data_IF_710554780872
#
_entry.id   IF_710554780872
#
_cell.length_a   1.000
_cell.length_b   1.000
_cell.length_c   1.000
_cell.angle_alpha   90.00
_cell.angle_beta   90.00
_cell.angle_gamma   90.00
#
_symmetry.space_group_name_H-M   'P 1'
#
loop_
_entity.id
_entity.type
_entity.pdbx_description
1 polymer ?
#
# COMPACT_ATOMS: atom_id res chain seq x y z
N UNK A 1 3.87 -16.85 -0.93
CA UNK A 1 4.00 -18.02 -0.41
C UNK A 1 5.62 -18.92 -0.97
N UNK A 2 6.05 -18.10 -1.88
CA UNK A 2 7.07 -18.96 -2.80
C UNK A 2 8.10 -19.14 -2.10
N UNK A 3 8.98 -17.65 -1.24
CA UNK A 3 9.45 -18.31 -0.46
C UNK A 3 9.45 -19.33 0.94
N UNK A 4 8.51 -19.10 1.44
CA UNK A 4 8.48 -20.39 2.59
C UNK A 4 8.28 -21.71 1.77
N UNK A 5 7.81 -21.87 0.52
CA UNK A 5 8.17 -22.97 -0.15
C UNK A 5 9.79 -23.61 -0.36
N UNK A 6 9.94 -22.77 -0.79
CA UNK A 6 11.78 -22.58 -0.83
C UNK A 6 12.09 -23.17 0.52
N UNK A 7 11.99 -22.47 1.74
CA UNK A 7 12.64 -22.24 2.57
C UNK A 7 12.20 -24.11 3.39
N UNK A 8 10.85 -24.18 3.34
CA UNK A 8 10.66 -25.85 3.30
C UNK A 8 11.81 -26.64 2.81
N UNK A 9 11.57 -26.59 1.31
CA UNK A 9 11.98 -27.49 0.31
C UNK A 9 13.62 -28.13 0.42
N UNK A 10 14.41 -26.43 1.09
CA UNK A 10 15.62 -26.12 1.31
C UNK A 10 16.05 -26.99 2.98
N UNK A 11 15.16 -27.13 3.74
CA UNK A 11 14.80 -27.38 4.78
C UNK A 11 14.83 -29.28 4.95
N UNK A 12 14.25 -29.62 3.88
CA UNK A 12 13.99 -31.05 3.56
C UNK A 12 15.55 -31.80 3.23
N UNK A 13 15.95 -30.84 1.74
CA UNK A 13 17.21 -30.90 1.51
C UNK A 13 18.45 -31.41 2.05
N UNK A 14 18.16 -29.94 3.33
CA UNK A 14 19.54 -30.21 4.20
C UNK A 14 19.51 -31.25 5.27
N UNK A 15 18.16 -32.27 5.36
CA UNK A 15 17.81 -33.20 6.18
C UNK A 15 17.23 -33.11 7.93
N UNK A 16 16.64 -31.37 7.63
CA UNK A 16 16.56 -30.90 9.23
C UNK A 16 15.19 -30.57 8.94
N UNK A 17 14.35 -32.14 9.75
CA UNK A 17 12.89 -32.11 9.91
C UNK A 17 12.58 -31.56 10.88
N UNK A 18 13.19 -31.22 12.41
CA UNK A 18 12.19 -30.53 12.95
C UNK A 18 11.96 -29.15 12.53
N UNK A 19 12.85 -28.39 11.35
CA UNK A 19 12.61 -27.23 10.76
C UNK A 19 11.59 -26.70 9.84
N UNK A 20 11.50 -28.11 8.84
CA UNK A 20 10.84 -28.15 7.93
C UNK A 20 9.45 -28.74 8.30
N UNK A 21 9.21 -29.09 9.51
CA UNK A 21 8.41 -29.38 10.33
C UNK A 21 7.57 -27.56 10.54
N UNK A 22 8.04 -27.06 11.20
CA UNK A 22 7.90 -25.71 11.93
C UNK A 22 7.47 -24.71 10.79
N UNK A 23 7.97 -24.49 9.37
CA UNK A 23 7.68 -24.15 8.45
C UNK A 23 6.58 -24.56 7.81
N UNK A 24 6.19 -25.97 7.65
CA UNK A 24 5.02 -26.54 7.32
C UNK A 24 3.56 -25.86 7.92
N UNK A 25 4.35 -25.61 9.69
CA UNK A 25 3.13 -25.41 10.43
C UNK A 25 2.48 -23.70 10.22
N UNK A 26 3.97 -23.08 10.39
CA UNK A 26 3.75 -21.26 9.94
C UNK A 26 2.97 -21.36 8.42
N UNK A 27 3.54 -22.00 7.52
CA UNK A 27 2.48 -21.91 6.17
C UNK A 27 1.34 -22.29 6.13
N UNK A 28 0.74 -23.31 7.04
CA UNK A 28 -1.02 -23.53 7.33
C UNK A 28 -1.58 -22.37 7.77
N UNK A 29 -1.00 -21.82 8.91
CA UNK A 29 -1.72 -20.87 10.09
C UNK A 29 -1.57 -19.69 8.93
N UNK A 30 -0.64 -19.39 7.91
CA UNK A 30 -0.88 -18.06 6.73
C UNK A 30 -2.08 -18.17 5.90
N UNK A 31 -2.04 -19.80 5.49
CA UNK A 31 -3.42 -19.84 4.75
C UNK A 31 -4.35 -20.00 5.15
N UNK A 32 -4.34 -20.43 6.76
CA UNK A 32 -5.78 -20.04 7.39
C UNK A 32 -6.43 -18.72 7.64
N UNK A 33 -4.85 -18.00 8.12
CA UNK A 33 -5.40 -16.27 8.13
C UNK A 33 -5.72 -15.97 7.14
N UNK A 34 -5.47 -15.63 5.95
CA UNK A 34 -6.02 -15.47 4.46
C UNK A 34 -7.29 -15.91 4.14
N UNK A 35 -7.54 -16.98 4.34
CA UNK A 35 -9.07 -17.31 3.54
C UNK A 35 -9.78 -16.88 5.09
N UNK A 36 -9.60 -16.78 5.97
CA UNK A 36 -10.76 -16.59 7.02
C UNK A 36 -10.66 -14.60 6.94
N UNK A 37 -9.57 -13.93 6.61
CA UNK A 37 -9.53 -12.71 6.08
C UNK A 37 -10.06 -12.26 4.63
N UNK A 38 -10.28 -12.94 3.69
CA UNK A 38 -10.83 -12.76 2.42
C UNK A 38 -12.52 -12.81 2.55
N UNK A 39 -12.93 -14.25 3.78
CA UNK A 39 -14.10 -14.57 4.23
C UNK A 39 -14.49 -13.51 4.74
N UNK A 40 -13.91 -12.57 5.98
CA UNK A 40 -14.58 -10.95 6.37
C UNK A 40 -14.72 -10.67 5.65
N UNK A 41 -13.59 -9.99 5.18
CA UNK A 41 -13.65 -8.57 4.15
C UNK A 41 -14.96 -9.01 3.10
N UNK A 42 -15.02 -10.44 2.43
CA UNK A 42 -16.71 -10.38 1.41
C UNK A 42 -17.54 -10.89 2.45
N UNK A 43 -17.89 -11.03 3.68
CA UNK A 43 -19.12 -10.99 4.22
C UNK A 43 -19.70 -8.78 4.88
N UNK A 44 -18.23 -8.20 5.55
CA UNK A 44 -18.41 -7.47 5.40
C UNK A 44 -18.68 -6.60 4.55
N UNK A 45 -18.10 -6.59 3.10
CA UNK A 45 -18.68 -6.09 2.18
C UNK A 45 -20.20 -6.04 1.61
N UNK A 46 -20.52 -7.38 1.65
CA UNK A 46 -21.94 -7.73 1.37
C UNK A 46 -22.97 -7.40 2.35
N UNK A 47 -22.43 -7.23 4.06
CA UNK A 47 -23.36 -6.59 4.78
C UNK A 47 -23.88 -5.19 5.05
N UNK A 48 -22.59 -4.54 4.70
CA UNK A 48 -22.49 -3.14 4.52
C UNK A 48 -22.38 -2.30 3.55
N UNK A 49 -22.06 -2.48 2.35
CA UNK A 49 -22.07 -2.04 0.90
C UNK A 49 -23.51 -1.53 0.64
N UNK A 50 -24.68 -1.79 0.99
CA UNK A 50 -26.03 -1.36 0.85
C UNK A 50 -26.27 0.27 1.64
N UNK A 51 -25.13 0.00 3.35
CA UNK A 51 -25.83 1.05 3.58
C UNK A 51 -24.50 2.85 3.41
N UNK A 52 -23.83 2.14 2.31
CA UNK A 52 -22.07 2.98 1.65
C UNK A 52 -22.78 4.16 0.53
N UNK A 53 -24.10 3.59 0.36
CA UNK A 53 -24.58 4.86 -1.16
C UNK A 53 -23.88 4.83 -2.46
N UNK A 54 -23.75 5.72 -2.96
CA UNK A 54 -22.85 5.82 -4.42
C UNK A 54 -21.51 4.99 -4.12
N UNK A 55 -20.66 4.95 -2.90
CA UNK A 55 -19.42 4.34 -2.81
C UNK A 55 -19.44 2.75 -2.55
N UNK A 56 -17.73 2.56 -2.50
CA UNK A 56 -17.43 1.16 -2.32
C UNK A 56 -17.41 0.83 -0.93
N UNK A 57 -17.38 0.02 -0.25
CA UNK A 57 -16.55 -0.42 1.03
C UNK A 57 -15.42 -0.72 0.74
N UNK A 58 -14.50 -0.37 1.13
CA UNK A 58 -13.12 -1.06 1.43
C UNK A 58 -12.67 -1.56 2.71
N UNK A 59 -12.72 -2.90 3.02
CA UNK A 59 -12.59 -3.70 4.03
C UNK A 59 -10.85 -4.49 4.19
N UNK A 60 -10.47 -4.07 5.19
CA UNK A 60 -9.01 -4.23 5.38
C UNK A 60 -8.78 -4.94 6.48
N UNK A 61 -8.82 -6.41 6.19
CA UNK A 61 -8.16 -7.14 7.71
C UNK A 61 -6.39 -7.02 8.23
N UNK A 62 -6.11 -6.51 9.03
CA UNK A 62 -4.93 -5.93 9.58
C UNK A 62 -4.34 -6.65 10.88
N UNK A 63 -3.28 -7.01 11.09
CA UNK A 63 -2.40 -7.68 12.21
C UNK A 63 -0.93 -6.61 12.05
N UNK A 64 -0.89 -5.23 13.43
CA UNK A 64 0.15 -4.63 13.74
C UNK A 64 0.92 -5.74 14.50
N UNK A 65 0.25 -6.74 15.39
CA UNK A 65 1.67 -7.63 16.09
C UNK A 65 2.60 -8.25 14.71
N UNK A 66 1.91 -8.90 13.58
CA UNK A 66 2.28 -9.93 12.81
C UNK A 66 3.35 -8.81 11.54
N UNK A 67 2.84 -7.31 11.67
CA UNK A 67 3.92 -6.56 10.61
C UNK A 67 4.91 -5.89 10.88
N UNK A 68 5.40 -5.77 12.72
CA UNK A 68 5.68 -5.28 13.52
C UNK A 68 6.80 -6.54 13.63
N UNK A 69 6.36 -7.50 13.35
CA UNK A 69 7.42 -8.65 14.05
C UNK A 69 8.50 -9.50 12.91
N UNK A 70 7.66 -9.16 11.54
CA UNK A 70 8.14 -9.19 10.47
C UNK A 70 8.85 -8.20 10.01
N UNK A 71 8.56 -7.00 10.18
CA UNK A 71 9.37 -5.90 9.47
C UNK A 71 10.42 -5.95 10.09
N UNK A 72 10.83 -5.77 10.90
CA UNK A 72 11.84 -5.64 12.02
C UNK A 72 12.57 -6.74 11.43
N UNK A 73 12.76 -8.05 10.76
CA UNK A 73 13.01 -9.30 10.94
C UNK A 73 13.29 -9.06 8.87
N UNK A 74 13.03 -7.80 8.22
CA UNK A 74 12.85 -8.16 6.68
C UNK A 74 12.37 -9.09 6.03
N UNK A 75 10.98 -9.68 6.62
CA UNK A 75 10.06 -11.12 5.89
C UNK A 75 9.41 -10.28 5.29
N UNK A 76 9.47 -9.44 3.41
CA UNK A 76 8.62 -8.83 3.06
C UNK A 76 7.04 -9.41 2.74
N UNK A 77 7.46 -11.04 2.04
CA UNK A 77 6.37 -11.43 2.28
C UNK A 77 4.94 -11.82 3.33
N UNK A 78 5.75 -11.85 4.51
CA UNK A 78 4.97 -11.53 5.50
C UNK A 78 4.63 -10.32 6.47
N UNK A 79 5.26 -9.37 5.85
CA UNK A 79 4.89 -7.54 6.21
C UNK A 79 3.83 -7.84 4.79
N UNK A 80 3.51 -7.99 3.61
CA UNK A 80 2.93 -8.45 3.17
C UNK A 80 1.51 -8.78 3.57
N UNK A 81 1.59 -9.97 3.95
CA UNK A 81 0.40 -10.46 4.33
C UNK A 81 -0.18 -10.45 5.77
N UNK A 82 0.73 -8.97 6.29
CA UNK A 82 -0.17 -8.45 7.61
C UNK A 82 -1.39 -7.48 7.03
N UNK A 83 -1.60 -7.71 6.17
CA UNK A 83 -2.42 -6.03 5.40
C UNK A 83 -2.12 -4.97 5.72
N UNK A 84 -1.63 -4.18 6.23
CA UNK A 84 -0.89 -2.79 6.94
C UNK A 84 -0.32 -2.31 5.23
N UNK A 85 0.22 -2.56 5.05
CA UNK A 85 0.49 -2.24 3.20
C UNK A 85 -0.66 -2.21 2.74
N UNK A 86 -1.63 -2.89 2.69
CA UNK A 86 -2.94 -2.27 1.34
C UNK A 86 -3.49 -1.33 2.19
N UNK A 87 -3.55 -1.45 3.35
CA UNK A 87 -4.15 0.07 4.08
C UNK A 87 -3.62 1.48 3.69
N UNK A 88 -2.07 1.36 3.54
CA UNK A 88 -0.93 2.11 3.56
C UNK A 88 -1.50 2.97 2.23
N UNK A 89 -1.29 1.47 1.19
CA UNK A 89 -1.94 2.44 -0.46
C UNK A 89 -2.65 2.83 -0.61
N UNK A 90 -4.33 2.35 0.38
CA UNK A 90 -5.27 3.01 0.02
C UNK A 90 -5.29 4.41 0.64
N UNK A 91 -4.59 4.61 1.96
CA UNK A 91 -5.01 6.31 2.09
C UNK A 91 -3.63 7.24 1.42
N UNK A 92 -3.12 6.41 0.63
CA UNK A 92 -1.85 6.80 -0.25
C UNK A 92 -2.69 7.61 -1.96
N UNK A 93 -4.00 6.41 -2.11
CA UNK A 93 -4.46 7.24 -3.16
C UNK A 93 -5.59 8.73 -3.02
N UNK A 94 -6.06 8.30 -1.82
CA UNK A 94 -6.62 9.27 -1.41
C UNK A 94 -6.31 10.88 -1.15
N UNK A 95 -5.12 10.62 -1.35
CA UNK A 95 -4.29 11.82 -0.80
C UNK A 95 -4.11 12.19 -2.04
N UNK A 96 -3.12 11.48 -2.83
CA UNK A 96 -2.86 11.22 -4.81
C UNK A 96 -3.98 12.01 -5.30
N UNK A 97 -4.99 11.61 -4.95
CA UNK A 97 -6.38 12.04 -6.19
C UNK A 97 -6.29 14.03 -5.42
N UNK A 98 -7.00 14.14 -4.16
CA UNK A 98 -6.78 15.14 -3.93
C UNK A 98 -5.37 16.27 -4.65
N UNK A 99 -4.23 15.83 -4.11
CA UNK A 99 -3.01 16.77 -4.98
C UNK A 99 -3.29 16.76 -6.92
N UNK A 100 -3.90 15.33 -7.30
CA UNK A 100 -4.02 15.61 -8.76
C UNK A 100 -5.00 16.68 -9.11
N UNK A 101 -6.02 17.12 -8.16
CA UNK A 101 -7.10 17.93 -8.08
C UNK A 101 -6.94 19.32 -8.14
N UNK A 102 -5.42 19.56 -7.24
CA UNK A 102 -4.75 20.43 -7.12
C UNK A 102 -4.11 20.84 -8.46
N UNK A 103 -3.22 19.94 -8.69
CA UNK A 103 -2.62 20.19 -10.05
C UNK A 103 -2.96 20.98 -11.22
N UNK A 104 -3.93 19.94 -11.61
CA UNK A 104 -4.93 20.60 -12.27
C UNK A 104 -5.71 21.85 -11.90
N UNK A 105 -6.29 22.05 -11.27
CA UNK A 105 -6.76 23.47 -11.08
C UNK A 105 -5.97 24.47 -11.22
N UNK A 106 -4.17 24.63 -10.79
CA UNK A 106 -3.38 24.99 -10.77
C UNK A 106 -2.80 25.52 -12.05
N UNK A 107 -2.88 24.38 -13.18
CA UNK A 107 -2.67 24.67 -14.52
C UNK A 107 -3.21 25.16 -14.97
N UNK A 108 -4.92 24.95 -14.77
CA UNK A 108 -5.87 25.48 -15.88
C UNK A 108 -6.06 27.00 -15.03
N UNK A 109 -5.95 27.35 -14.11
CA UNK A 109 -6.30 28.70 -13.18
C UNK A 109 -5.33 29.80 -13.33
N UNK A 110 -3.72 29.12 -13.25
CA UNK A 110 -3.02 29.50 -12.28
C UNK A 110 -1.72 29.83 -13.40
N UNK A 111 -1.50 29.11 -13.94
CA UNK A 111 -0.07 28.63 -15.06
C UNK A 111 -0.28 30.23 -15.96
N UNK A 112 -1.43 30.76 -16.32
CA UNK A 112 -1.06 31.50 -17.93
C UNK A 112 -1.02 32.69 -17.10
N UNK A 113 -1.02 32.78 -16.01
CA UNK A 113 -1.18 34.24 -14.97
C UNK A 113 0.68 34.27 -14.43
N UNK A 114 1.22 33.11 -14.28
CA UNK A 114 2.60 32.98 -14.01
C UNK A 114 3.66 32.89 -15.16
N UNK A 115 3.17 32.32 -16.38
CA UNK A 115 3.70 32.59 -17.26
C UNK A 115 4.21 33.98 -17.84
N UNK A 116 2.35 34.45 -17.56
CA UNK A 116 2.83 36.01 -17.97
C UNK A 116 3.44 36.92 -17.35
N UNK A 117 3.52 36.58 -16.07
CA UNK A 117 4.36 37.63 -14.93
C UNK A 117 5.83 36.92 -15.59
N UNK A 118 6.06 35.83 -15.39
CA UNK A 118 7.19 35.70 -15.86
C UNK A 118 8.20 36.31 -17.03
N UNK A 119 7.44 36.44 -18.55
CA UNK A 119 7.66 37.14 -19.36
C UNK A 119 7.70 38.38 -19.10
N UNK A 120 7.29 39.14 -18.36
CA UNK A 120 7.33 40.67 -18.31
C UNK A 120 8.54 40.65 -17.13
N UNK A 121 9.08 39.67 -16.34
CA UNK A 121 9.91 39.65 -15.86
C UNK A 121 11.05 39.99 -16.42
N UNK A 122 11.14 38.50 -17.85
CA UNK A 122 12.58 38.36 -18.47
C UNK A 122 12.45 39.61 -19.52
N UNK A 123 11.47 40.15 -20.06
CA UNK A 123 11.19 41.54 -20.83
C UNK A 123 11.74 42.75 -20.40
N UNK A 124 11.84 43.05 -18.98
CA UNK A 124 12.39 44.04 -18.53
C UNK A 124 13.51 44.64 -19.07
N UNK A 125 14.26 45.66 -19.01
CA UNK A 125 15.56 45.99 -19.41
C UNK A 125 16.14 46.49 -17.86
N UNK A 126 16.99 45.51 -18.07
CA UNK A 126 18.18 45.46 -16.64
C UNK A 126 18.74 47.23 -17.09
N UNK A 127 18.03 48.12 -16.24
CA UNK A 127 18.29 49.47 -15.74
C UNK A 127 19.76 49.65 -15.05
N UNK A 128 20.56 49.75 -16.14
CA UNK A 128 22.14 50.19 -15.67
C UNK A 128 22.44 51.15 -14.52
N UNK A 129 22.33 51.28 -13.22
CA UNK A 129 22.06 52.43 -12.32
C UNK A 129 23.08 53.63 -12.85
N UNK A 130 23.49 54.51 -13.26
CA UNK A 130 24.10 55.39 -12.95
C UNK A 130 25.39 55.92 -12.14
#
# INVERSE_FOLDING_TARGET
MANLDRDIDKAKANGNQSRAKKLKLRRRRWLLINARSAHVEEELKIVYEPEIGEGALEVFCVSDTSYEKYARKGNAEMVLASGIPAVRRFCYTITAHAQELQAINFLHSTLSSLLYSAELRAAKPTVQPR
#
